data_IF_398181098741
#
_entry.id   IF_398181098741
#
_cell.length_a   1.000
_cell.length_b   1.000
_cell.length_c   1.000
_cell.angle_alpha   90.00
_cell.angle_beta   90.00
_cell.angle_gamma   90.00
#
_symmetry.space_group_name_H-M   'P 1'
#
loop_
_entity.id
_entity.type
_entity.pdbx_description
1 polymer ?
#
# COMPACT_ATOMS: atom_id res chain seq x y z
N UNK A 1 22.70 2.32 -30.98
CA UNK A 1 22.16 1.37 -29.99
C UNK A 1 22.01 1.86 -29.05
N UNK A 2 20.91 2.80 -27.83
CA UNK A 2 20.99 3.62 -27.25
C UNK A 2 21.41 3.07 -25.92
N UNK A 3 22.49 3.21 -25.58
CA UNK A 3 22.73 3.02 -24.30
C UNK A 3 23.31 4.23 -22.84
N UNK A 4 22.21 4.29 -22.66
CA UNK A 4 21.87 5.22 -21.17
C UNK A 4 21.02 5.12 -20.42
N UNK A 5 19.39 4.74 -20.61
CA UNK A 5 18.06 4.54 -19.93
C UNK A 5 18.34 3.12 -18.63
N UNK A 6 18.65 4.50 -17.38
CA UNK A 6 18.80 3.84 -16.20
C UNK A 6 17.39 3.03 -15.88
N UNK A 7 17.81 1.59 -15.20
CA UNK A 7 16.81 1.04 -15.08
C UNK A 7 14.82 1.74 -14.51
N UNK A 8 15.51 3.09 -13.47
CA UNK A 8 14.54 3.58 -12.88
C UNK A 8 14.22 4.62 -14.13
N UNK A 9 14.62 4.87 -14.85
CA UNK A 9 14.23 5.62 -16.09
C UNK A 9 13.00 4.36 -16.78
N UNK A 10 13.46 3.05 -17.09
CA UNK A 10 12.80 2.39 -17.78
C UNK A 10 11.01 1.91 -16.53
N UNK A 11 11.98 1.70 -15.19
CA UNK A 11 10.48 1.85 -14.50
C UNK A 11 9.81 2.95 -14.43
N UNK A 12 10.03 3.77 -13.95
CA UNK A 12 9.63 5.41 -14.04
C UNK A 12 8.88 5.68 -15.56
N UNK A 13 9.24 5.22 -16.92
CA UNK A 13 8.46 5.38 -17.98
C UNK A 13 7.55 4.36 -17.97
N UNK A 14 7.67 3.11 -17.79
CA UNK A 14 6.53 1.53 -17.38
C UNK A 14 5.47 2.13 -16.55
N UNK A 15 5.68 2.36 -15.19
CA UNK A 15 4.56 3.45 -14.52
C UNK A 15 3.68 4.58 -14.85
N UNK A 16 4.62 4.95 -15.61
CA UNK A 16 3.89 6.70 -16.27
C UNK A 16 3.17 6.09 -17.54
N UNK A 17 3.19 4.78 -17.95
CA UNK A 17 2.85 4.39 -18.88
C UNK A 17 1.36 3.90 -18.64
N UNK A 18 1.27 3.09 -17.58
CA UNK A 18 0.15 2.85 -16.51
C UNK A 18 -0.71 3.33 -16.08
N UNK A 19 -0.36 4.87 -15.60
CA UNK A 19 -0.99 5.63 -15.13
C UNK A 19 -1.50 6.73 -15.84
N UNK A 20 -1.16 6.83 -17.46
CA UNK A 20 -1.62 7.58 -17.60
C UNK A 20 -2.29 7.31 -19.41
N UNK A 21 -2.64 5.76 -19.04
CA UNK A 21 -3.36 5.52 -20.39
C UNK A 21 -4.88 6.14 -21.06
N UNK A 22 -4.11 6.84 -22.01
CA UNK A 22 -5.05 7.92 -22.73
C UNK A 22 -6.00 6.87 -23.32
N UNK A 23 -6.19 5.60 -23.87
CA UNK A 23 -7.36 4.39 -23.69
C UNK A 23 -8.42 3.90 -23.09
N UNK A 24 -8.45 4.29 -21.80
CA UNK A 24 -9.30 4.13 -21.01
C UNK A 24 -10.28 4.60 -21.14
N UNK A 25 -11.55 4.39 -21.03
CA UNK A 25 -13.29 4.89 -20.97
C UNK A 25 -13.67 5.34 -20.59
N UNK A 26 -13.63 6.92 -20.74
CA UNK A 26 -14.39 7.87 -19.74
C UNK A 26 -15.29 7.85 -18.81
N UNK A 27 -16.49 6.64 -19.42
CA UNK A 27 -17.20 6.52 -18.50
C UNK A 27 -17.20 5.62 -17.24
N UNK A 28 -15.94 5.52 -17.37
CA UNK A 28 -15.37 5.13 -15.66
C UNK A 28 -14.84 5.78 -14.53
N UNK A 29 -14.76 6.85 -15.04
CA UNK A 29 -14.59 8.19 -14.60
C UNK A 29 -16.35 8.46 -13.85
N UNK A 30 -16.17 7.97 -12.27
CA UNK A 30 -16.66 8.68 -11.48
C UNK A 30 -17.06 10.00 -11.12
N UNK A 31 -18.00 10.16 -10.29
CA UNK A 31 -18.31 11.26 -9.62
C UNK A 31 -19.70 11.59 -8.14
N UNK A 32 -19.06 10.87 -6.98
CA UNK A 32 -20.16 10.88 -6.43
C UNK A 32 -20.89 12.00 -5.79
N UNK A 33 -20.52 13.39 -6.59
CA UNK A 33 -21.76 14.83 -6.19
C UNK A 33 -22.70 14.55 -7.41
N UNK A 34 -22.33 13.38 -8.43
CA UNK A 34 -23.93 13.32 -9.17
C UNK A 34 -25.08 12.62 -8.51
N UNK A 35 -24.85 12.00 -7.13
CA UNK A 35 -25.53 11.56 -6.32
C UNK A 35 -26.45 12.62 -5.53
N UNK A 36 -27.40 12.77 -6.03
CA UNK A 36 -28.46 13.74 -5.17
C UNK A 36 -28.25 13.18 -3.63
N UNK A 37 -28.94 12.38 -3.03
CA UNK A 37 -29.26 11.91 -1.67
C UNK A 37 -28.72 10.65 -2.03
N UNK A 38 -27.85 9.95 -0.85
CA UNK A 38 -27.34 8.88 -0.47
C UNK A 38 -28.41 8.15 0.21
N UNK A 39 -28.68 6.70 0.56
CA UNK A 39 -29.85 6.22 1.09
C UNK A 39 -29.97 6.31 2.38
N UNK A 40 -28.43 6.56 3.00
CA UNK A 40 -28.61 7.12 4.50
C UNK A 40 -28.54 8.37 4.84
N UNK A 41 -29.13 9.39 3.90
CA UNK A 41 -28.77 10.63 4.08
C UNK A 41 -27.59 11.65 3.95
N UNK A 42 -26.71 11.15 3.39
CA UNK A 42 -25.81 11.99 2.55
C UNK A 42 -26.07 12.59 1.60
N UNK A 43 -25.58 14.00 1.51
CA UNK A 43 -26.40 14.85 -0.14
C UNK A 43 -24.87 14.91 -0.67
N UNK A 44 -25.22 14.51 -2.00
CA UNK A 44 -24.29 14.62 -2.95
C UNK A 44 -23.43 15.90 -3.69
N UNK A 45 -24.06 16.79 -3.56
CA UNK A 45 -23.91 18.30 -3.47
C UNK A 45 -22.93 19.05 -2.79
N UNK A 46 -22.60 18.18 -1.15
CA UNK A 46 -21.76 18.51 -0.61
C UNK A 46 -20.28 18.28 -1.04
N UNK A 47 -20.23 16.99 -1.42
CA UNK A 47 -18.92 16.03 -2.09
C UNK A 47 -18.95 17.26 -2.97
N UNK A 48 -19.08 17.56 -3.96
CA UNK A 48 -18.76 18.52 -5.31
C UNK A 48 -18.23 20.04 -4.89
N UNK A 49 -18.11 20.80 -3.82
CA UNK A 49 -17.69 21.69 -2.55
C UNK A 49 -16.07 21.62 -1.89
N UNK A 50 -16.57 20.27 -1.06
CA UNK A 50 -15.30 19.64 -0.59
C UNK A 50 -15.73 18.00 -0.04
N UNK A 51 -14.86 17.24 -0.90
CA UNK A 51 -14.48 16.07 -1.26
C UNK A 51 -13.97 15.23 0.24
N UNK A 52 -13.38 16.13 0.94
CA UNK A 52 -12.91 15.51 2.35
C UNK A 52 -13.96 15.50 3.17
N UNK A 53 -14.88 16.07 3.37
CA UNK A 53 -16.07 15.86 4.53
C UNK A 53 -17.02 14.52 3.82
N UNK A 54 -16.39 14.07 3.17
CA UNK A 54 -17.14 12.52 3.00
C UNK A 54 -17.60 11.86 4.39
N UNK A 55 -18.63 11.41 4.38
CA UNK A 55 -19.07 10.94 5.94
C UNK A 55 -19.79 9.34 5.92
N UNK A 56 -19.98 8.07 7.05
CA UNK A 56 -20.94 6.89 6.78
C UNK A 56 -22.04 7.25 5.89
N UNK A 57 -23.02 8.55 6.30
CA UNK A 57 -24.22 8.60 5.52
C UNK A 57 -23.84 8.57 3.87
N UNK A 58 -22.29 8.98 3.32
CA UNK A 58 -22.35 8.77 1.86
C UNK A 58 -22.14 7.06 1.18
N UNK A 59 -22.17 6.17 2.14
CA UNK A 59 -21.88 5.17 1.99
C UNK A 59 -23.16 4.14 1.88
N UNK A 60 -23.35 3.12 0.69
CA UNK A 60 -24.45 2.16 1.20
C UNK A 60 -24.05 1.32 1.16
N UNK A 61 -23.10 0.92 2.66
CA UNK A 61 -22.27 -0.29 3.18
C UNK A 61 -23.76 0.23 4.75
N UNK A 62 -24.29 1.25 5.12
CA UNK A 62 -24.91 1.86 6.08
C UNK A 62 -23.66 2.58 6.99
N UNK A 63 -24.74 2.71 8.50
CA UNK A 63 -23.60 3.14 9.28
C UNK A 63 -22.37 2.83 9.82
N UNK A 64 -21.89 1.91 9.24
CA UNK A 64 -20.38 1.09 9.43
C UNK A 64 -19.22 1.85 9.40
N UNK A 65 -18.68 2.48 10.47
CA UNK A 65 -17.54 2.48 10.11
C UNK A 65 -16.34 2.16 9.63
N UNK A 66 -15.42 2.43 8.41
CA UNK A 66 -14.71 1.77 7.77
C UNK A 66 -13.11 1.39 8.96
N UNK A 67 -13.41 2.34 10.06
CA UNK A 67 -12.10 1.34 11.07
C UNK A 67 -12.61 0.87 11.94
N UNK A 68 -13.99 0.52 12.48
CA UNK A 68 -14.67 -0.15 13.62
C UNK A 68 -14.13 -1.49 14.09
N UNK A 69 -13.46 -1.38 15.13
CA UNK A 69 -12.37 -2.28 15.87
C UNK A 69 -10.83 -2.87 15.54
N UNK A 70 -10.21 -1.50 14.26
CA UNK A 70 -9.37 -1.74 13.47
C UNK A 70 -8.48 -1.30 14.86
N UNK A 71 -7.52 -1.50 15.30
CA UNK A 71 -6.36 -1.21 16.38
C UNK A 71 -5.24 -0.19 15.51
N UNK A 72 -5.03 0.63 16.10
CA UNK A 72 -3.50 1.94 15.84
C UNK A 72 -2.56 1.17 14.98
N UNK A 73 -2.03 1.87 14.08
CA UNK A 73 -1.22 0.81 12.90
C UNK A 73 0.31 1.37 13.52
N UNK A 74 0.91 1.45 14.77
CA UNK A 74 2.05 1.91 14.95
C UNK A 74 2.20 1.30 16.86
N UNK A 75 1.60 0.51 16.78
CA UNK A 75 1.36 0.21 19.03
C UNK A 75 2.92 -0.70 18.84
N UNK A 76 2.98 -0.99 20.19
CA UNK A 76 4.04 -1.57 20.51
C UNK A 76 4.08 -3.03 20.08
N UNK A 77 3.23 -3.81 20.26
CA UNK A 77 2.13 -4.79 19.67
C UNK A 77 2.13 -5.69 18.10
N UNK A 78 3.06 -4.07 17.67
CA UNK A 78 2.67 -4.46 16.13
C UNK A 78 4.07 -5.24 15.05
N UNK A 79 3.36 -6.27 14.91
CA UNK A 79 4.30 -7.56 14.28
C UNK A 79 3.83 -7.52 12.88
N UNK A 80 4.37 -8.13 12.17
CA UNK A 80 4.12 -8.38 10.46
C UNK A 80 3.99 -9.83 10.65
N UNK A 81 2.97 -10.44 10.08
CA UNK A 81 2.04 -11.20 9.80
C UNK A 81 3.03 -12.06 8.84
N UNK A 82 3.97 -12.72 8.79
CA UNK A 82 4.67 -13.21 8.01
C UNK A 82 3.86 -15.06 8.04
N UNK A 83 3.02 -15.14 6.84
CA UNK A 83 2.71 -16.23 7.04
C UNK A 83 4.18 -17.61 6.67
N UNK A 84 3.91 -18.56 8.13
CA UNK A 84 4.84 -19.18 7.61
C UNK A 84 3.87 -20.60 7.74
N UNK A 85 4.41 -22.03 6.94
CA UNK A 85 3.91 -22.91 6.97
C UNK A 85 2.44 -23.54 7.34
N UNK A 86 1.47 -23.59 6.69
CA UNK A 86 0.30 -24.49 7.04
C UNK A 86 0.86 -25.48 7.24
N UNK A 87 0.20 -25.87 8.59
CA UNK A 87 0.14 -27.19 9.43
C UNK A 87 -0.09 -28.30 8.62
N UNK A 88 -0.83 -27.63 7.77
CA UNK A 88 -2.26 -28.77 6.79
C UNK A 88 -1.68 -29.41 5.42
N UNK A 89 -0.16 -28.74 5.17
CA UNK A 89 0.10 -29.30 4.04
C UNK A 89 -0.12 -29.64 2.31
N UNK A 90 -1.40 -28.95 2.64
CA UNK A 90 -2.10 -28.70 1.33
C UNK A 90 -2.04 -27.17 0.75
N UNK A 91 -1.46 -26.29 1.18
CA UNK A 91 -1.08 -24.80 0.02
C UNK A 91 0.53 -24.78 0.10
N UNK A 92 0.82 -24.50 -0.64
CA UNK A 92 2.06 -24.08 -0.64
C UNK A 92 2.69 -22.37 -0.21
N UNK A 93 3.52 -22.61 0.82
CA UNK A 93 4.28 -21.35 1.36
C UNK A 93 4.17 -20.02 0.91
N UNK A 94 3.15 -19.13 1.06
CA UNK A 94 3.30 -17.77 0.37
C UNK A 94 4.30 -16.90 0.22
N UNK A 95 5.12 -17.86 1.66
CA UNK A 95 6.23 -16.89 2.03
C UNK A 95 6.13 -15.35 1.70
N UNK A 96 4.84 -14.37 2.35
CA UNK A 96 4.37 -13.44 2.17
C UNK A 96 4.59 -12.77 3.97
N UNK A 97 4.96 -11.58 4.01
CA UNK A 97 5.23 -10.59 5.12
C UNK A 97 4.04 -9.28 4.86
N UNK A 98 2.61 -9.60 5.83
CA UNK A 98 1.59 -8.69 5.66
C UNK A 98 1.90 -7.35 6.78
N UNK A 99 2.62 -6.24 6.33
CA UNK A 99 2.59 -4.88 7.59
C UNK A 99 1.28 -4.71 8.31
N UNK A 100 2.10 -4.39 9.72
CA UNK A 100 0.93 -4.05 10.57
C UNK A 100 -0.06 -2.99 9.88
N UNK A 101 0.34 -2.02 9.29
CA UNK A 101 -0.67 -1.27 8.70
C UNK A 101 -1.36 -1.73 7.44
N UNK A 102 -0.88 -2.58 6.68
CA UNK A 102 -2.28 -3.38 5.69
C UNK A 102 -3.48 -4.00 6.94
N UNK A 103 -2.48 -4.77 7.76
CA UNK A 103 -3.33 -5.78 8.64
C UNK A 103 -4.93 -5.18 9.02
N UNK A 104 -4.36 -3.79 9.41
CA UNK A 104 -5.69 -2.63 10.14
C UNK A 104 -6.08 -1.66 9.40
N UNK A 105 -5.82 -2.00 8.10
CA UNK A 105 -6.68 -0.84 7.52
C UNK A 105 -7.88 -0.89 7.40
N UNK A 106 -8.47 0.54 7.27
CA UNK A 106 -10.29 0.71 7.63
C UNK A 106 -11.02 0.66 6.36
N UNK A 107 -11.39 -1.15 6.49
CA UNK A 107 -11.93 -1.32 4.67
C UNK A 107 -13.25 -2.27 5.30
N UNK A 108 -13.67 -1.92 6.48
CA UNK A 108 -15.12 -2.53 7.02
C UNK A 108 -16.29 -2.28 5.84
N UNK A 109 -16.23 -0.56 5.65
CA UNK A 109 -17.88 -0.54 4.61
C UNK A 109 -17.45 -1.32 3.40
N UNK A 110 -16.55 -1.78 2.93
CA UNK A 110 -16.39 -2.67 1.74
C UNK A 110 -16.82 -3.60 1.68
N UNK A 111 -16.28 -4.41 3.07
CA UNK A 111 -16.47 -5.57 3.96
C UNK A 111 -18.24 -6.04 4.03
N UNK A 112 -19.34 -5.05 4.17
CA UNK A 112 -20.34 -4.78 4.66
C UNK A 112 -21.44 -3.79 3.62
N UNK A 113 -20.84 -3.72 1.83
CA UNK A 113 -21.98 -3.37 1.27
C UNK A 113 -23.29 -4.15 0.63
N UNK A 114 -24.27 -3.62 0.59
CA UNK A 114 -25.58 -3.68 0.80
C UNK A 114 -26.27 -3.04 -0.27
N UNK A 115 -26.12 -4.45 -1.15
CA UNK A 115 -26.49 -5.04 -2.76
C UNK A 115 -28.20 -4.38 -3.10
N UNK A 116 -28.91 -4.21 -2.21
CA UNK A 116 -30.34 -4.53 -2.80
C UNK A 116 -30.74 -2.98 -2.93
N UNK A 117 -29.21 -1.65 -2.82
CA UNK A 117 -29.79 -0.93 -3.34
C UNK A 117 -29.08 0.35 -3.96
N UNK A 118 -29.32 1.31 -4.62
CA UNK A 118 -28.82 1.70 -5.87
C UNK A 118 -27.15 2.10 -5.79
N UNK A 119 -26.63 0.94 -6.58
CA UNK A 119 -25.00 0.50 -7.05
C UNK A 119 -24.70 0.75 -8.03
N UNK A 120 -24.12 2.00 -8.27
CA UNK A 120 -23.67 2.42 -9.68
C UNK A 120 -22.01 3.00 -9.39
N UNK A 121 -21.68 3.71 -10.43
CA UNK A 121 -20.11 3.85 -10.50
C UNK A 121 -19.80 4.88 -9.57
N UNK A 122 -20.43 5.75 -9.74
CA UNK A 122 -20.35 7.05 -8.56
C UNK A 122 -20.56 6.62 -7.18
N UNK A 123 -21.54 6.08 -6.66
CA UNK A 123 -21.84 5.74 -5.28
C UNK A 123 -20.31 4.13 -5.10
N UNK A 124 -20.19 3.44 -5.62
CA UNK A 124 -19.39 3.01 -5.25
C UNK A 124 -17.77 3.68 -5.32
N UNK A 125 -17.26 4.82 -5.84
CA UNK A 125 -16.50 5.97 -5.84
C UNK A 125 -16.89 6.69 -4.34
N UNK A 126 -17.77 6.35 -4.06
CA UNK A 126 -18.33 7.30 -3.01
C UNK A 126 -17.56 6.27 -1.53
N UNK A 127 -18.16 5.31 -1.89
CA UNK A 127 -17.68 3.72 -0.85
C UNK A 127 -15.91 3.87 -0.36
N UNK A 128 -15.08 3.82 -2.05
CA UNK A 128 -13.71 4.08 -1.66
C UNK A 128 -13.42 5.45 -1.29
N UNK A 129 -14.03 6.26 -1.39
CA UNK A 129 -13.72 7.68 -0.98
C UNK A 129 -13.71 7.70 0.55
N UNK A 130 -14.75 7.21 1.13
CA UNK A 130 -14.96 6.98 2.71
C UNK A 130 -13.88 6.18 3.24
N UNK A 131 -13.47 4.95 2.97
CA UNK A 131 -12.39 4.02 3.03
C UNK A 131 -11.22 5.18 3.05
N UNK A 132 -10.62 5.70 2.25
CA UNK A 132 -9.61 6.48 1.82
C UNK A 132 -9.43 7.56 3.04
N UNK A 133 -10.73 8.14 3.13
CA UNK A 133 -10.80 9.41 4.28
C UNK A 133 -9.85 8.77 5.55
N UNK A 134 -10.90 7.97 6.20
CA UNK A 134 -10.61 7.18 7.55
C UNK A 134 -9.85 6.22 7.55
N UNK A 135 -8.64 5.74 6.49
CA UNK A 135 -7.53 5.63 6.82
C UNK A 135 -6.61 6.52 6.68
N UNK A 136 -6.80 7.37 5.71
CA UNK A 136 -5.90 8.71 5.96
C UNK A 136 -5.42 9.02 7.37
N UNK A 137 -7.33 9.49 7.88
CA UNK A 137 -7.27 9.98 9.32
C UNK A 137 -6.70 9.28 10.19
N UNK A 138 -6.44 7.47 10.33
CA UNK A 138 -6.23 6.79 11.24
C UNK A 138 -4.66 7.40 11.43
N UNK A 139 -4.17 7.02 9.45
CA UNK A 139 -2.35 7.10 9.86
C UNK A 139 -2.26 8.49 10.69
N UNK A 140 -2.76 9.76 10.30
CA UNK A 140 -2.02 11.00 10.32
C UNK A 140 -2.21 11.06 11.80
N UNK A 141 -3.17 10.24 12.76
CA UNK A 141 -3.14 10.42 13.94
C UNK A 141 -2.56 9.86 14.75
N UNK A 142 -1.99 8.46 14.46
CA UNK A 142 -1.56 8.11 14.84
C UNK A 142 -0.05 7.57 14.59
N UNK A 143 0.39 8.14 13.60
CA UNK A 143 1.85 8.07 13.07
C UNK A 143 3.24 8.75 13.71
N UNK A 144 3.78 7.59 14.54
CA UNK A 144 4.78 7.94 15.49
C UNK A 144 5.27 9.45 15.11
N UNK A 145 6.35 9.55 13.61
CA UNK A 145 6.72 10.98 13.00
C UNK A 145 5.71 12.19 12.83
N UNK A 146 4.75 12.76 13.54
CA UNK A 146 4.26 13.42 13.06
C UNK A 146 4.97 14.59 12.20
N UNK A 147 4.03 14.97 11.10
CA UNK A 147 5.04 16.42 10.71
C UNK A 147 5.89 16.21 9.79
N UNK A 148 6.00 15.27 9.23
CA UNK A 148 7.57 14.67 8.59
C UNK A 148 6.97 13.51 7.51
N UNK A 149 7.77 13.79 6.40
CA UNK A 149 7.99 13.21 5.68
C UNK A 149 7.11 11.45 5.55
N UNK A 150 7.62 11.15 6.49
CA UNK A 150 7.30 9.08 6.74
C UNK A 150 5.74 9.19 7.14
N UNK A 151 4.62 10.27 7.29
CA UNK A 151 3.63 10.31 6.98
C UNK A 151 3.16 9.84 5.98
N UNK A 152 3.53 11.10 4.99
CA UNK A 152 3.15 10.72 3.61
C UNK A 152 3.52 9.73 2.81
N UNK A 153 4.74 9.03 3.52
CA UNK A 153 5.19 7.50 2.73
C UNK A 153 3.92 6.86 3.61
N UNK A 154 3.33 7.10 4.84
CA UNK A 154 2.84 5.77 4.97
C UNK A 154 1.11 5.90 4.00
N UNK A 155 1.11 7.12 3.97
CA UNK A 155 0.15 7.52 3.07
C UNK A 155 0.01 6.65 1.52
N UNK A 156 1.18 6.96 1.08
CA UNK A 156 1.72 5.89 -0.23
C UNK A 156 1.08 4.66 -0.33
N UNK A 157 1.91 4.19 1.09
CA UNK A 157 1.35 2.73 0.95
C UNK A 157 0.33 2.46 1.18
N UNK A 158 -0.98 2.89 1.93
CA UNK A 158 -1.87 2.61 2.50
C UNK A 158 -2.98 3.09 1.12
N UNK A 159 -2.44 4.08 0.12
CA UNK A 159 -3.19 4.62 -1.03
C UNK A 159 -3.03 3.30 -2.32
N UNK A 160 -1.92 2.75 -1.94
CA UNK A 160 -1.23 1.23 -3.06
C UNK A 160 -2.07 0.17 -2.61
N UNK A 161 -2.01 0.46 -1.39
CA UNK A 161 -2.79 -1.11 -0.80
C UNK A 161 -4.53 -0.97 -1.35
N UNK A 162 -4.90 -0.12 -1.33
CA UNK A 162 -6.71 0.02 -1.43
C UNK A 162 -6.49 0.18 -2.95
N UNK A 163 -5.57 0.66 -3.96
CA UNK A 163 -5.72 0.13 -5.16
C UNK A 163 -5.18 -1.37 -5.74
N UNK A 164 -4.69 -2.16 -4.76
CA UNK A 164 -4.79 -3.81 -4.66
C UNK A 164 -6.02 -4.23 -4.03
N UNK A 165 -6.26 -3.97 -3.13
CA UNK A 165 -7.96 -4.25 -3.08
C UNK A 165 -9.42 -4.03 -3.98
N UNK A 166 -9.25 -2.84 -4.47
CA UNK A 166 -10.00 -2.80 -5.52
C UNK A 166 -9.72 -3.24 -6.77
N UNK A 167 -8.46 -3.56 -7.27
CA UNK A 167 -8.03 -4.28 -8.37
C UNK A 167 -8.25 -5.75 -7.89
N UNK A 168 -8.28 -6.03 -6.75
CA UNK A 168 -8.47 -7.71 -6.97
C UNK A 168 -6.84 -8.47 -6.72
N UNK A 169 -5.59 -7.71 -6.70
CA UNK A 169 -4.66 -8.02 -6.47
C UNK A 169 -4.01 -7.97 -5.13
N UNK A 170 -4.38 -7.68 -4.03
CA UNK A 170 -4.30 -7.77 -2.94
C UNK A 170 -4.06 -8.77 -2.20
N UNK A 171 -2.85 -9.67 -1.56
CA UNK A 171 -2.17 -11.03 -1.32
C UNK A 171 -2.80 -11.22 0.07
N UNK A 172 -3.53 -9.93 0.45
CA UNK A 172 -3.68 -10.78 2.16
C UNK A 172 -5.06 -11.06 1.99
N UNK A 173 -4.98 -12.85 1.92
CA UNK A 173 -6.09 -13.61 1.67
C UNK A 173 -6.83 -13.22 2.91
N UNK A 174 -8.24 -12.32 2.94
CA UNK A 174 -9.20 -12.22 4.09
C UNK A 174 -10.08 -12.83 3.84
N UNK A 175 -11.29 -11.92 4.67
CA UNK A 175 -12.45 -13.27 4.37
C UNK A 175 -13.29 -12.56 2.66
N UNK A 176 -13.52 -14.01 2.24
CA UNK A 176 -14.05 -14.36 1.23
C UNK A 176 -15.34 -13.19 0.59
N UNK A 177 -15.64 -12.51 1.89
CA UNK A 177 -16.69 -11.85 1.36
C UNK A 177 -16.02 -10.27 0.64
N UNK A 178 -15.27 -9.53 1.04
CA UNK A 178 -14.71 -8.32 0.39
C UNK A 178 -14.37 -8.42 -1.10
N UNK A 179 -13.86 -9.49 -1.82
CA UNK A 179 -13.51 -9.87 -3.20
C UNK A 179 -14.88 -9.74 -3.83
N UNK A 180 -15.92 -10.88 -3.17
CA UNK A 180 -16.88 -11.19 -3.61
C UNK A 180 -18.15 -9.84 -4.07
N UNK A 181 -18.04 -9.25 -2.89
CA UNK A 181 -18.61 -7.41 -3.10
C UNK A 181 -17.96 -6.68 -3.87
N UNK A 182 -16.49 -6.69 -3.81
CA UNK A 182 -16.40 -6.33 -5.40
C UNK A 182 -16.27 -6.88 -6.70
N UNK A 183 -16.40 -8.52 -6.35
CA UNK A 183 -16.61 -8.98 -7.93
C UNK A 183 -18.19 -8.15 -8.38
N UNK A 184 -19.11 -8.52 -7.30
CA UNK A 184 -20.37 -8.23 -7.52
C UNK A 184 -20.83 -6.81 -8.17
N UNK A 185 -19.83 -5.58 -7.56
CA UNK A 185 -19.99 -4.26 -7.68
C UNK A 185 -19.58 -4.23 -9.37
N UNK A 186 -18.60 -4.89 -9.43
CA UNK A 186 -17.94 -4.28 -10.71
C UNK A 186 -18.74 -4.84 -12.20
N UNK A 187 -19.16 -6.30 -12.06
CA UNK A 187 -20.73 -7.11 -12.24
C UNK A 187 -21.28 -5.60 -12.84
N UNK A 188 -22.10 -5.23 -11.65
CA UNK A 188 -23.11 -4.27 -11.96
C UNK A 188 -22.82 -2.89 -12.56
N UNK A 189 -21.63 -2.52 -12.55
CA UNK A 189 -20.99 -1.48 -13.57
C UNK A 189 -20.72 -1.70 -14.93
N UNK A 190 -20.54 -3.06 -15.30
CA UNK A 190 -20.19 -3.86 -16.72
C UNK A 190 -21.52 -4.04 -17.28
N UNK A 191 -22.37 -4.12 -16.17
CA UNK A 191 -23.93 -4.50 -17.04
C UNK A 191 -24.66 -2.93 -16.97
N UNK A 192 -24.60 -2.03 -16.43
CA UNK A 192 -25.08 -0.76 -16.88
C UNK A 192 -24.85 0.15 -17.58
N UNK A 193 -24.07 0.24 -18.47
CA UNK A 193 -23.22 0.76 -19.81
C UNK A 193 -22.62 -0.15 -21.11
N UNK A 194 -23.65 -0.01 -21.96
CA UNK A 194 -23.53 -0.39 -23.47
C UNK A 194 -22.37 -0.38 -23.60
N UNK A 195 -21.87 0.49 -23.47
CA UNK A 195 -20.36 0.53 -24.13
C UNK A 195 -19.28 0.12 -23.24
N UNK A 196 -19.28 0.66 -22.41
CA UNK A 196 -18.22 -0.11 -21.13
C UNK A 196 -18.40 -2.05 -21.16
N UNK A 197 -19.84 -2.45 -21.48
CA UNK A 197 -20.17 -4.07 -21.84
C UNK A 197 -19.13 -4.57 -23.19
N UNK A 198 -19.31 -3.37 -23.99
CA UNK A 198 -18.47 -4.19 -25.54
C UNK A 198 -17.18 -3.88 -25.37
N UNK A 199 -16.69 -2.99 -24.28
CA UNK A 199 -14.75 -2.69 -24.59
C UNK A 199 -14.23 -3.89 -23.45
N UNK A 200 -14.95 -4.53 -22.44
CA UNK A 200 -14.82 -5.32 -21.37
C UNK A 200 -15.83 -6.78 -21.69
N UNK A 201 -16.39 -7.46 -22.47
CA UNK A 201 -17.10 -8.11 -22.86
C UNK A 201 -16.44 -9.53 -22.55
N UNK A 202 -14.66 -9.50 -22.97
CA UNK A 202 -13.53 -10.32 -22.78
C UNK A 202 -13.18 -10.72 -21.44
N UNK A 203 -13.58 -9.80 -20.84
CA UNK A 203 -12.30 -9.44 -19.41
C UNK A 203 -12.77 -10.02 -18.52
N UNK A 204 -12.14 -11.55 -17.90
CA UNK A 204 -12.21 -12.43 -17.78
C UNK A 204 -11.91 -11.74 -15.88
N UNK A 205 -13.22 -12.13 -15.35
CA UNK A 205 -13.25 -11.70 -13.43
C UNK A 205 -12.77 -10.00 -13.57
N UNK A 206 -13.74 -9.30 -14.28
CA UNK A 206 -13.30 -8.02 -14.07
C UNK A 206 -11.94 -7.42 -14.21
N UNK A 207 -10.63 -8.07 -14.60
CA UNK A 207 -9.21 -7.53 -14.83
C UNK A 207 -9.24 -6.12 -14.97
N UNK A 208 -9.19 -6.07 -16.42
CA UNK A 208 -8.90 -4.84 -17.48
C UNK A 208 -9.88 -3.62 -16.46
N UNK A 209 -11.45 -3.86 -16.84
CA UNK A 209 -12.13 -2.64 -15.81
C UNK A 209 -11.88 -2.64 -14.37
N UNK A 210 -10.97 -3.46 -13.87
CA UNK A 210 -11.05 -2.77 -12.41
C UNK A 210 -9.31 -2.07 -12.59
N UNK A 211 -8.80 -2.47 -13.35
CA UNK A 211 -7.50 -1.61 -13.55
C UNK A 211 -7.64 -0.30 -13.96
N UNK A 212 -8.32 -0.45 -15.23
CA UNK A 212 -9.00 0.93 -15.90
C UNK A 212 -9.72 1.96 -14.74
N UNK A 213 -10.78 0.88 -13.98
CA UNK A 213 -11.58 2.33 -13.05
C UNK A 213 -10.68 2.34 -11.84
N UNK A 214 -9.82 2.16 -11.69
CA UNK A 214 -8.74 2.58 -10.86
C UNK A 214 -8.26 3.69 -11.37
N UNK A 215 -7.27 3.66 -12.02
CA UNK A 215 -6.86 4.72 -12.97
C UNK A 215 -7.92 5.75 -13.31
N UNK A 216 -8.63 5.85 -13.74
CA UNK A 216 -9.52 6.84 -13.83
C UNK A 216 -9.72 7.17 -12.37
N UNK A 217 -10.18 7.01 -11.20
CA UNK A 217 -10.81 7.71 -10.03
C UNK A 217 -9.70 7.92 -9.10
N UNK A 218 -8.20 7.25 -9.16
CA UNK A 218 -7.06 7.51 -8.27
C UNK A 218 -6.75 8.86 -8.02
N UNK A 219 -7.16 9.54 -8.91
CA UNK A 219 -6.55 11.26 -8.49
C UNK A 219 -7.73 11.57 -7.07
N UNK A 220 -9.15 11.60 -7.32
CA UNK A 220 -9.79 11.41 -6.25
C UNK A 220 -9.62 10.88 -4.76
N UNK A 221 -9.55 9.68 -5.02
CA UNK A 221 -8.52 8.46 -3.74
C UNK A 221 -7.40 9.18 -3.59
N UNK A 222 -6.59 9.97 -3.73
CA UNK A 222 -5.76 10.30 -3.62
C UNK A 222 -5.74 12.05 -2.62
N UNK A 223 -6.66 12.49 -3.38
CA UNK A 223 -6.89 13.60 -2.80
C UNK A 223 -7.77 13.64 -1.23
N UNK A 224 -8.57 12.75 -1.44
CA UNK A 224 -9.36 12.27 -0.15
C UNK A 224 -8.55 11.53 1.19
N UNK A 225 -7.42 10.78 0.90
CA UNK A 225 -6.63 10.02 1.61
C UNK A 225 -6.06 10.97 2.38
N UNK A 226 -5.45 12.05 1.59
CA UNK A 226 -4.45 13.13 2.30
C UNK A 226 -5.15 14.35 2.69
N UNK A 227 -6.31 14.50 2.84
CA UNK A 227 -7.35 15.14 3.75
C UNK A 227 -7.36 15.79 4.59
N UNK A 228 -6.66 14.79 5.68
CA UNK A 228 -5.87 14.42 6.76
C UNK A 228 -4.40 15.43 7.39
N UNK A 229 -3.41 15.15 6.03
CA UNK A 229 -2.26 15.77 5.97
C UNK A 229 -2.21 16.69 6.68
N UNK A 230 -0.87 17.65 7.15
CA UNK A 230 -0.67 18.60 7.68
C UNK A 230 0.20 19.25 6.71
N UNK A 231 -0.11 20.60 6.70
CA UNK A 231 0.62 21.68 5.87
C UNK A 231 2.12 21.38 5.30
N UNK A 232 2.97 21.12 6.81
CA UNK A 232 4.28 20.77 7.00
C UNK A 232 4.67 18.97 6.61
N UNK A 233 3.99 17.88 6.43
CA UNK A 233 3.96 17.10 6.13
C UNK A 233 4.79 17.02 4.07
N UNK A 234 5.70 16.87 4.06
CA UNK A 234 6.36 17.28 3.00
C UNK A 234 6.62 15.67 2.24
N UNK A 235 5.67 15.20 1.12
CA UNK A 235 6.24 14.57 0.20
C UNK A 235 7.27 14.92 -0.66
N UNK A 236 8.65 13.50 -0.84
CA UNK A 236 10.00 14.33 -0.91
C UNK A 236 10.05 13.00 -2.18
N UNK A 237 10.17 13.76 -3.80
CA UNK A 237 10.37 12.74 -4.78
C UNK A 237 11.46 13.14 -5.33
N UNK A 238 12.30 12.04 -5.67
CA UNK A 238 14.10 12.04 -6.22
C UNK A 238 13.71 11.92 -7.59
N UNK A 239 13.81 12.80 -8.65
CA UNK A 239 13.96 12.52 -10.26
C UNK A 239 15.36 11.83 -10.32
N UNK A 240 15.36 10.32 -10.70
CA UNK A 240 16.73 9.78 -11.21
C UNK A 240 16.98 10.16 -12.39
N UNK A 241 17.32 11.20 -12.71
CA UNK A 241 18.32 11.54 -13.66
C UNK A 241 19.81 11.05 -13.91
N UNK A 242 20.14 10.46 -14.28
CA UNK A 242 21.80 10.39 -14.40
C UNK A 242 22.03 10.56 -15.83
N UNK A 243 22.78 12.07 -16.25
CA UNK A 243 23.52 12.29 -17.25
C UNK A 243 24.81 12.50 -16.73
N UNK A 244 25.75 11.43 -17.27
CA UNK A 244 27.41 11.77 -17.09
C UNK A 244 27.53 13.44 -17.33
N UNK A 245 26.68 14.07 -17.77
CA UNK A 245 26.74 15.36 -18.53
C UNK A 245 25.65 16.08 -17.58
N UNK A 246 26.05 16.53 -16.34
CA UNK A 246 24.94 17.12 -15.54
C UNK A 246 25.23 18.79 -15.39
N UNK A 247 25.19 19.40 -15.83
CA UNK A 247 24.54 20.96 -15.41
C UNK A 247 23.13 20.22 -15.15
N UNK A 248 22.39 19.63 -15.05
CA UNK A 248 21.26 19.48 -14.60
C UNK A 248 20.86 19.02 -13.31
N UNK A 249 20.90 20.35 -12.45
CA UNK A 249 20.57 20.11 -10.88
C UNK A 249 19.35 18.80 -10.73
N UNK A 250 20.05 17.95 -9.60
CA UNK A 250 19.04 16.40 -8.75
C UNK A 250 17.99 17.22 -8.10
N UNK A 251 16.63 17.90 -9.11
CA UNK A 251 15.60 18.22 -8.62
C UNK A 251 14.86 17.86 -7.87
N UNK A 252 15.06 17.85 -6.82
CA UNK A 252 13.83 16.92 -5.76
C UNK A 252 12.22 18.00 -5.50
N UNK A 253 11.56 17.20 -6.22
CA UNK A 253 10.30 17.63 -5.88
C UNK A 253 9.72 17.19 -4.69
N UNK A 254 8.99 18.66 -4.27
CA UNK A 254 8.69 18.73 -2.97
C UNK A 254 7.10 19.30 -3.19
N UNK A 255 6.10 18.13 -2.50
CA UNK A 255 5.08 18.07 -2.33
C UNK A 255 4.60 18.72 -0.58
N UNK A 256 3.79 19.71 -0.74
CA UNK A 256 3.35 19.63 0.52
C UNK A 256 1.90 19.12 0.88
N UNK A 257 1.73 19.35 2.17
CA UNK A 257 0.36 18.46 2.56
C UNK A 257 0.73 16.91 1.95
N UNK A 258 1.52 16.27 1.65
CA UNK A 258 1.79 14.80 0.50
C UNK A 258 1.68 15.47 -0.81
N UNK A 259 1.01 16.65 -1.40
CA UNK A 259 0.98 16.46 -2.60
C UNK A 259 -0.62 16.53 -2.66
N UNK A 260 -1.58 16.87 -1.49
CA UNK A 260 -3.23 16.96 -1.40
C UNK A 260 -3.33 17.87 -2.65
N UNK A 261 -2.66 18.81 -3.18
CA UNK A 261 -3.33 20.48 -3.63
C UNK A 261 -3.01 19.97 -5.51
N UNK A 262 -2.19 18.76 -5.57
CA UNK A 262 -1.48 18.51 -6.86
C UNK A 262 -2.27 18.01 -7.46
N UNK A 263 -2.43 18.64 -9.12
CA UNK A 263 -3.04 18.18 -10.16
C UNK A 263 -3.14 16.79 -10.45
N UNK A 264 -1.84 16.33 -10.18
CA UNK A 264 -1.72 14.51 -10.69
C UNK A 264 -1.03 14.00 -9.43
N UNK A 265 -1.35 13.14 -8.95
CA UNK A 265 -1.16 11.80 -7.73
C UNK A 265 0.51 11.81 -7.63
N UNK A 266 1.07 12.67 -6.97
CA UNK A 266 2.46 12.49 -6.92
C UNK A 266 3.28 11.26 -6.61
N UNK A 267 2.68 9.96 -6.96
CA UNK A 267 2.88 8.79 -6.26
C UNK A 267 3.00 7.62 -7.11
N UNK A 268 3.58 6.74 -7.89
CA UNK A 268 3.44 5.95 -8.79
C UNK A 268 2.73 4.30 -8.26
N UNK A 269 3.43 4.27 -6.45
CA UNK A 269 3.61 3.53 -5.85
C UNK A 269 2.76 2.28 -5.77
N UNK A 270 1.25 2.45 -6.22
CA UNK A 270 -0.21 1.53 -6.77
C UNK A 270 0.41 0.53 -7.96
N UNK A 271 1.74 1.12 -8.66
CA UNK A 271 1.57 0.44 -9.85
C UNK A 271 3.00 -0.19 -9.58
N UNK A 272 3.59 -0.33 -8.73
CA UNK A 272 4.77 -1.60 -8.34
C UNK A 272 3.77 -2.20 -7.18
N UNK A 273 4.56 -3.48 -7.81
CA UNK A 273 4.03 -5.24 -6.98
C UNK A 273 4.08 -4.78 -5.57
N UNK A 274 2.46 -5.51 -5.06
CA UNK A 274 2.56 -5.20 -3.59
C UNK A 274 3.70 -5.56 -2.83
N UNK A 275 3.80 -7.02 -2.98
CA UNK A 275 5.51 -8.23 -2.21
C UNK A 275 6.66 -7.05 -2.42
N UNK A 276 6.58 -6.25 -3.62
CA UNK A 276 8.42 -5.70 -3.51
C UNK A 276 7.83 -4.33 -2.44
N UNK A 277 6.38 -3.59 -2.13
CA UNK A 277 6.00 -2.38 -1.48
C UNK A 277 6.06 -2.70 -0.14
N UNK A 278 5.78 -4.31 0.22
CA UNK A 278 5.80 -4.69 1.74
C UNK A 278 7.01 -5.02 2.01
N UNK A 279 7.92 -5.44 1.15
CA UNK A 279 9.62 -5.75 1.27
C UNK A 279 9.95 -4.44 1.77
N UNK A 280 10.10 -3.66 0.99
CA UNK A 280 10.70 -2.35 1.36
C UNK A 280 10.48 -1.70 2.46
N UNK A 281 8.72 -1.39 3.21
CA UNK A 281 7.87 -1.76 4.13
C UNK A 281 8.93 -2.42 5.43
N UNK A 282 8.70 -3.48 5.02
CA UNK A 282 9.94 -4.46 6.12
C UNK A 282 11.14 -4.18 6.13
N UNK A 283 11.53 -3.87 5.39
CA UNK A 283 13.14 -2.97 5.45
C UNK A 283 13.37 -1.88 6.30
N UNK A 284 12.52 -0.96 6.21
CA UNK A 284 12.33 0.21 6.52
C UNK A 284 12.29 0.73 8.05
N UNK A 285 11.21 -0.95 8.46
CA UNK A 285 10.39 -0.51 9.72
C UNK A 285 11.65 -1.74 10.66
N UNK A 286 12.12 -2.58 9.65
CA UNK A 286 13.28 -3.06 10.69
C UNK A 286 14.16 -2.20 10.73
N UNK A 287 14.96 -1.21 10.18
CA UNK A 287 16.03 -0.73 10.42
C UNK A 287 15.60 0.53 11.42
N UNK A 288 14.16 0.91 11.44
CA UNK A 288 14.09 1.81 12.40
C UNK A 288 13.90 1.15 13.81
N UNK A 289 13.51 0.08 14.19
CA UNK A 289 12.99 -1.07 15.04
C UNK A 289 15.05 -1.39 15.77
N UNK A 290 15.61 -2.01 14.64
CA UNK A 290 16.83 -2.17 14.78
C UNK A 290 17.60 -0.78 15.49
N UNK A 291 17.42 0.24 14.94
CA UNK A 291 18.09 1.40 15.64
C UNK A 291 17.41 1.97 17.24
N UNK A 292 16.04 1.74 17.47
CA UNK A 292 15.63 1.87 18.35
C UNK A 292 15.88 0.92 19.59
N UNK A 293 16.04 -0.36 19.41
CA UNK A 293 16.85 -1.34 20.28
C UNK A 293 18.30 -1.09 20.54
N UNK A 294 19.15 -0.53 19.63
CA UNK A 294 20.44 -0.29 19.74
C UNK A 294 20.85 0.84 21.01
N UNK A 295 19.58 2.06 20.50
CA UNK A 295 19.63 3.23 21.41
C UNK A 295 19.03 3.17 22.52
N UNK A 296 18.24 2.08 22.97
CA UNK A 296 18.41 1.93 24.07
C UNK A 296 18.81 0.81 24.98
N UNK A 297 19.77 0.07 24.13
CA UNK A 297 20.83 -0.80 24.88
C UNK A 297 22.33 -0.04 25.24
N UNK A 298 22.69 1.17 24.60
CA UNK A 298 23.40 1.91 24.77
C UNK A 298 23.18 2.60 25.86
N UNK A 299 21.97 3.63 25.99
CA UNK A 299 21.59 4.31 27.33
C UNK A 299 21.86 3.42 28.74
N UNK A 300 21.45 2.04 28.64
CA UNK A 300 21.50 1.17 30.03
C UNK A 300 23.12 0.85 29.80
N UNK A 301 23.41 0.63 28.65
CA UNK A 301 25.55 0.50 28.92
C UNK A 301 26.20 1.71 29.39
N UNK A 302 25.60 3.08 29.54
CA UNK A 302 26.58 3.90 29.90
C UNK A 302 26.27 4.29 31.44
N UNK A 303 24.49 3.99 32.12
CA UNK A 303 24.47 3.89 33.54
C UNK A 303 25.39 2.71 33.65
N UNK A 304 25.38 1.95 33.53
CA UNK A 304 26.03 0.28 33.77
C UNK A 304 27.70 0.64 34.06
N UNK A 305 28.18 1.65 33.26
CA UNK A 305 29.41 1.63 33.58
C UNK A 305 29.85 2.76 33.98
N UNK A 306 29.33 3.96 34.67
CA UNK A 306 29.48 5.48 35.33
C UNK A 306 30.29 5.08 36.55
N UNK A 307 30.95 5.58 36.60
CA UNK A 307 32.04 5.31 38.03
C UNK A 307 31.62 5.37 39.35
N UNK A 308 30.25 6.67 39.13
CA UNK A 308 29.80 7.33 40.42
C UNK A 308 29.05 6.75 41.80
N UNK A 309 28.38 5.16 41.35
CA UNK A 309 27.52 4.68 42.22
C UNK A 309 27.96 3.43 42.87
N UNK A 310 28.80 2.91 43.70
CA UNK A 310 29.05 1.55 44.21
C UNK A 310 27.32 1.36 45.02
N UNK A 311 26.60 1.76 44.52
CA UNK A 311 25.17 0.83 44.97
C UNK A 311 24.74 -0.07 44.32
N UNK A 312 23.59 -0.66 44.64
CA UNK A 312 22.85 -2.00 44.33
C UNK A 312 22.21 -1.51 43.29
N UNK A 313 22.28 -0.31 42.90
CA UNK A 313 21.26 -0.02 41.31
C UNK A 313 22.01 -0.33 40.28
N UNK A 314 23.32 -0.05 40.25
CA UNK A 314 24.41 -0.51 39.04
C UNK A 314 24.11 -2.11 38.87
N UNK A 315 24.22 -2.81 39.73
CA UNK A 315 24.05 -4.52 39.51
C UNK A 315 22.63 -4.24 39.22
N UNK A 316 21.39 -3.55 38.82
CA UNK A 316 20.14 -3.57 38.71
C UNK A 316 20.33 -2.96 36.98
N UNK A 317 21.04 -1.98 36.47
CA UNK A 317 21.18 -1.53 35.39
C UNK A 317 22.14 -2.57 34.42
N UNK A 318 22.62 -3.12 34.80
CA UNK A 318 23.60 -4.31 34.43
C UNK A 318 22.60 -5.25 33.71
N UNK A 319 22.06 -5.71 35.25
CA UNK A 319 21.20 -7.01 34.45
C UNK A 319 19.83 -6.67 33.60
N UNK A 320 19.73 -5.44 33.17
CA UNK A 320 18.31 -4.58 32.15
C UNK A 320 19.45 -4.60 30.96
N UNK A 321 20.51 -4.12 31.05
CA UNK A 321 21.22 -3.88 29.62
C UNK A 321 21.54 -5.86 29.26
N UNK A 322 21.25 -6.66 30.18
CA UNK A 322 21.47 -8.41 29.82
C UNK A 322 20.10 -8.45 28.99
N UNK A 323 19.03 -7.90 29.89
CA UNK A 323 17.51 -8.30 29.62
C UNK A 323 17.40 -7.76 27.87
N UNK A 324 17.73 -6.45 27.64
CA UNK A 324 17.84 -5.53 26.45
C UNK A 324 18.47 -6.54 25.41
N UNK A 325 19.76 -7.12 25.64
CA UNK A 325 20.57 -7.69 24.52
C UNK A 325 19.94 -8.78 24.57
N UNK A 326 19.37 -9.54 25.63
CA UNK A 326 18.75 -11.00 25.03
C UNK A 326 17.12 -10.45 23.95
N UNK A 327 16.63 -9.26 24.33
CA UNK A 327 15.79 -9.01 23.27
C UNK A 327 16.35 -8.53 21.97
N UNK A 328 17.28 -8.14 21.69
CA UNK A 328 17.86 -7.54 20.25
C UNK A 328 17.99 -8.65 19.75
N UNK A 329 18.73 -9.95 20.89
CA UNK A 329 19.32 -11.34 19.95
C UNK A 329 17.96 -11.59 19.53
N UNK A 330 16.74 -11.77 20.19
CA UNK A 330 15.68 -12.55 19.83
C UNK A 330 15.12 -11.71 18.34
N UNK A 331 14.78 -10.70 18.68
CA UNK A 331 14.36 -9.49 17.08
C UNK A 331 15.38 -10.07 16.00
N UNK A 332 17.11 -10.36 16.31
CA UNK A 332 17.63 -10.91 15.06
C UNK A 332 16.87 -12.16 14.57
N UNK A 333 17.08 -12.59 15.32
CA UNK A 333 16.52 -13.99 14.77
C UNK A 333 15.58 -14.13 14.30
N UNK A 334 14.02 -13.68 14.99
CA UNK A 334 12.92 -13.55 13.80
C UNK A 334 13.40 -12.68 12.78
N UNK A 335 13.75 -11.97 12.32
CA UNK A 335 14.39 -11.21 11.36
C UNK A 335 15.20 -11.61 10.30
N UNK A 336 16.14 -12.53 10.87
CA UNK A 336 16.76 -13.41 9.80
C UNK A 336 15.69 -14.26 8.99
N UNK A 337 14.99 -15.03 9.96
CA UNK A 337 14.06 -15.99 9.73
C UNK A 337 13.08 -15.08 8.36
N UNK A 338 12.47 -13.99 9.09
CA UNK A 338 11.36 -13.29 8.30
C UNK A 338 11.84 -12.97 6.66
N UNK A 339 13.37 -12.28 6.38
CA UNK A 339 14.63 -12.49 5.45
C UNK A 339 14.59 -13.40 4.63
N UNK A 340 14.97 -14.24 5.25
CA UNK A 340 15.07 -15.61 4.49
C UNK A 340 14.00 -15.82 3.81
N UNK A 341 12.89 -16.04 4.38
CA UNK A 341 11.42 -16.49 3.52
C UNK A 341 10.88 -15.36 2.47
N UNK A 342 11.30 -13.99 2.40
CA UNK A 342 10.79 -13.16 1.45
C UNK A 342 11.90 -13.07 0.17
N UNK A 343 13.45 -13.58 0.77
CA UNK A 343 14.61 -14.09 -0.41
C UNK A 343 13.79 -14.77 -1.37
N UNK A 344 13.12 -15.78 -0.61
CA UNK A 344 12.65 -17.29 -1.23
C UNK A 344 11.91 -16.83 -2.53
N UNK A 345 10.85 -15.99 -1.84
CA UNK A 345 9.78 -15.81 -2.59
C UNK A 345 9.90 -14.68 -3.65
N UNK A 346 10.91 -13.76 -3.41
CA UNK A 346 11.65 -12.81 -4.28
C UNK A 346 12.29 -13.57 -5.31
N UNK A 347 13.18 -15.03 -4.72
CA UNK A 347 13.81 -15.50 -5.69
C UNK A 347 12.92 -15.84 -6.96
N UNK A 348 11.57 -16.79 -6.33
CA UNK A 348 10.62 -17.76 -7.23
C UNK A 348 9.71 -16.37 -7.90
N UNK A 349 9.24 -15.40 -7.71
CA UNK A 349 8.97 -14.23 -8.75
C UNK A 349 9.84 -13.89 -9.35
N UNK A 350 11.14 -14.19 -9.30
CA UNK A 350 12.38 -13.35 -10.49
C UNK A 350 12.07 -15.26 -11.19
N UNK A 351 12.65 -16.00 -10.62
CA UNK A 351 13.02 -17.52 -11.33
C UNK A 351 11.06 -17.90 -12.45
N UNK A 352 10.29 -18.09 -11.71
CA UNK A 352 9.20 -18.04 -12.58
C UNK A 352 9.20 -17.47 -13.44
N UNK A 353 9.45 -16.50 -13.98
CA UNK A 353 9.78 -15.89 -14.86
C UNK A 353 11.04 -16.18 -16.01
N UNK A 354 11.99 -17.23 -15.96
CA UNK A 354 12.79 -18.05 -16.40
C UNK A 354 11.86 -19.18 -17.41
N UNK A 355 11.32 -20.00 -16.58
CA UNK A 355 10.17 -20.62 -17.52
C UNK A 355 9.15 -20.84 -17.81
N UNK A 356 8.82 -20.57 -19.14
CA UNK A 356 8.38 -19.87 -20.00
C UNK A 356 7.32 -21.21 -20.10
N UNK A 357 6.95 -22.13 -19.48
CA UNK A 357 6.41 -23.93 -19.93
C UNK A 357 5.48 -24.38 -18.62
N UNK A 358 4.98 -23.47 -17.94
CA UNK A 358 4.04 -23.66 -16.97
C UNK A 358 2.54 -23.11 -17.09
N UNK A 359 2.12 -23.32 -18.16
CA UNK A 359 0.10 -22.54 -18.01
C UNK A 359 -0.15 -23.53 -17.32
N UNK A 360 -0.48 -23.57 -16.20
CA UNK A 360 -1.49 -23.67 -15.07
C UNK A 360 -1.68 -22.93 -13.80
N UNK A 361 -2.64 -22.22 -13.81
CA UNK A 361 -3.89 -21.55 -13.40
C UNK A 361 -2.81 -20.30 -12.29
N UNK A 362 -2.39 -19.38 -13.11
CA UNK A 362 -1.47 -18.38 -12.83
C UNK A 362 -2.68 -17.44 -12.03
N UNK A 363 -2.49 -16.89 -10.50
CA UNK A 363 -3.03 -15.95 -9.94
C UNK A 363 -3.32 -14.48 -10.53
N UNK A 364 -4.58 -13.67 -11.02
CA UNK A 364 -3.92 -11.73 -11.46
C UNK A 364 -3.07 -11.18 -11.44
N UNK A 365 -2.68 -11.79 -9.80
CA UNK A 365 -1.20 -10.95 -9.17
C UNK A 365 0.23 -11.34 -9.79
N UNK A 366 0.31 -12.94 -10.16
CA UNK A 366 1.21 -13.15 -10.68
C UNK A 366 1.81 -12.61 -11.78
N UNK A 367 0.73 -12.72 -13.26
CA UNK A 367 0.77 -12.29 -14.66
C UNK A 367 1.25 -10.62 -14.47
N UNK A 368 0.44 -9.92 -13.01
CA UNK A 368 1.11 -8.53 -13.27
C UNK A 368 2.39 -8.21 -12.85
N UNK A 369 3.03 -9.14 -11.31
CA UNK A 369 4.03 -9.44 -11.07
C UNK A 369 5.20 -9.62 -12.23
N UNK A 370 4.89 -10.37 -12.86
CA UNK A 370 5.49 -11.22 -13.71
C UNK A 370 5.95 -9.65 -15.25
N UNK A 371 4.99 -9.38 -15.46
CA UNK A 371 5.03 -8.20 -16.72
C UNK A 371 5.96 -7.10 -15.88
N UNK A 372 6.20 -6.85 -14.49
CA UNK A 372 6.63 -6.18 -14.00
C UNK A 372 8.31 -6.16 -13.84
N UNK A 373 8.61 -7.81 -13.29
CA UNK A 373 9.97 -8.45 -13.13
C UNK A 373 10.69 -8.46 -14.41
N UNK A 374 9.80 -9.15 -15.66
CA UNK A 374 10.07 -8.92 -17.23
C UNK A 374 11.30 -7.67 -17.58
N UNK A 375 10.17 -6.37 -17.44
CA UNK A 375 10.78 -5.08 -18.11
C UNK A 375 12.35 -5.06 -16.67
N UNK A 376 12.31 -5.59 -15.35
CA UNK A 376 13.29 -5.19 -14.77
C UNK A 376 14.84 -6.20 -15.16
N UNK A 377 14.18 -7.57 -15.68
CA UNK A 377 15.14 -8.50 -15.84
C UNK A 377 15.93 -8.03 -17.30
N UNK A 378 15.20 -7.19 -18.26
CA UNK A 378 15.45 -7.10 -19.60
C UNK A 378 17.03 -5.99 -19.01
N UNK A 379 17.61 -5.97 -18.16
CA UNK A 379 19.04 -4.71 -17.84
C UNK A 379 19.67 -5.09 -16.84
N UNK A 380 19.62 -6.53 -16.18
CA UNK A 380 20.45 -7.12 -15.61
C UNK A 380 20.90 -7.35 -13.83
N UNK A 381 20.04 -7.47 -13.30
CA UNK A 381 19.69 -7.92 -11.35
C UNK A 381 18.95 -8.77 -11.69
N UNK A 382 19.92 -9.75 -11.76
CA UNK A 382 19.61 -11.03 -11.86
C UNK A 382 19.89 -11.71 -10.41
N UNK A 383 20.09 -11.17 -9.22
CA UNK A 383 20.46 -12.20 -8.20
C UNK A 383 20.22 -10.97 -6.48
N UNK A 384 18.80 -12.14 -6.05
CA UNK A 384 19.09 -11.03 -4.78
C UNK A 384 20.07 -10.97 -3.82
N UNK A 385 21.53 -11.27 -3.85
CA UNK A 385 22.55 -11.57 -3.25
C UNK A 385 23.26 -10.26 -3.24
N UNK A 386 23.27 -9.34 -3.28
CA UNK A 386 23.54 -7.79 -3.36
C UNK A 386 22.76 -7.05 -2.57
N UNK A 387 22.34 -8.02 -0.83
CA UNK A 387 21.88 -6.88 0.33
C UNK A 387 22.78 -6.82 1.26
#
# INVERSE_FOLDING_TARGET
>A
MDSTSTIANKIEEYLGAKSNDSKIDELLKADPSEIDYYNFGGDGDYLKNNICKITVNHSDSGKYDPCEKKLPPYDDNDQWKCQQNSSDGSEKPENICVPPRRQRMCINNLENLKFDKIRDNNAFLADVLLTARNEGEKIVQNHPDTNSSNVCVALERSFADLADIIRGTDQLKGSNILEQNLRRMFKNILEKGSTIQSNYSKDQNYRKLREDWWTKNRQKVWEVITCGARSNDLLIKRRWRTSKESNGENKLELFRKCGHYEGKVPTKLDYVPQFLRWLTEWIEDFYREKQNLIDDMERHREECTSEDDKSKEVTSYCSTCKDKCKKYCECVKKWKTEWENQKNKYTELYEQNKNKTSQKNTSRYDDYVKEFFEKLKGNGYSSANRV
#
